data_IF_660858280920
#
_entry.id   IF_660858280920
#
_cell.length_a   1.000
_cell.length_b   1.000
_cell.length_c   1.000
_cell.angle_alpha   90.00
_cell.angle_beta   90.00
_cell.angle_gamma   90.00
#
_symmetry.space_group_name_H-M   'P 1'
#
loop_
_entity.id
_entity.type
_entity.pdbx_description
1 polymer ?
#
# COMPACT_ATOMS: atom_id res chain seq x y z
N UNK A 1 22.30 -0.34 -34.55
CA UNK A 1 21.55 0.24 -33.59
C UNK A 1 21.01 -0.71 -32.41
N UNK A 2 21.22 -0.05 -31.08
CA UNK A 2 20.32 -0.76 -30.23
C UNK A 2 18.86 -0.26 -29.63
N UNK A 3 18.49 -0.77 -29.15
CA UNK A 3 16.37 -0.06 -28.78
C UNK A 3 16.43 -0.23 -27.36
N UNK A 4 16.29 1.03 -27.54
CA UNK A 4 16.19 2.19 -25.86
C UNK A 4 15.09 1.19 -24.78
N UNK A 5 15.29 1.08 -23.39
CA UNK A 5 14.35 0.57 -22.39
C UNK A 5 12.94 1.12 -23.01
N UNK A 6 12.25 -0.13 -22.69
CA UNK A 6 10.42 0.13 -22.57
C UNK A 6 10.27 -0.42 -21.98
N UNK A 7 9.37 0.05 -20.39
CA UNK A 7 8.80 -0.94 -19.49
C UNK A 7 7.58 -1.10 -20.03
N UNK A 8 7.18 -2.44 -20.00
CA UNK A 8 5.84 -2.73 -20.67
C UNK A 8 4.98 -3.16 -19.12
N UNK A 9 5.60 -3.52 -17.61
CA UNK A 9 5.22 -3.72 -16.43
C UNK A 9 5.20 -2.73 -15.82
N UNK A 10 4.78 -2.10 -15.09
CA UNK A 10 4.77 -0.79 -13.73
C UNK A 10 4.71 -1.45 -12.85
N UNK A 11 5.45 -1.08 -11.71
CA UNK A 11 5.34 -1.13 -10.39
C UNK A 11 4.11 -0.74 -9.69
N UNK A 12 3.43 -1.79 -8.93
CA UNK A 12 2.11 -1.43 -8.17
C UNK A 12 2.50 -0.60 -7.38
N UNK A 13 1.35 0.09 -6.33
CA UNK A 13 1.55 0.65 -5.54
C UNK A 13 0.86 -0.50 -4.48
N UNK A 14 1.36 -0.36 -3.36
CA UNK A 14 0.93 -1.56 -1.95
C UNK A 14 0.45 -0.92 -1.44
N UNK A 15 -0.62 -1.87 -0.21
CA UNK A 15 -0.95 -0.86 0.97
C UNK A 15 -0.60 -2.75 2.11
N UNK A 16 0.32 -2.46 3.10
CA UNK A 16 1.43 -3.41 4.55
C UNK A 16 1.50 -3.27 5.72
N UNK A 17 1.15 -4.12 6.43
CA UNK A 17 1.21 -3.37 7.62
C UNK A 17 2.76 -2.80 7.93
N UNK A 18 2.50 -2.09 9.33
CA UNK A 18 4.02 -1.38 9.38
C UNK A 18 4.71 -2.42 9.89
N UNK A 19 5.87 -2.50 9.21
CA UNK A 19 7.14 -3.27 9.29
C UNK A 19 7.22 -4.34 8.34
N UNK A 20 6.30 -4.45 7.73
CA UNK A 20 6.62 -5.59 6.72
C UNK A 20 7.13 -5.47 5.31
N UNK A 21 7.92 -6.33 4.57
CA UNK A 21 8.37 -5.65 3.19
C UNK A 21 7.70 -5.36 2.07
N UNK A 22 7.45 -4.99 1.09
CA UNK A 22 6.58 -4.47 -0.09
C UNK A 22 7.29 -4.94 -1.08
N UNK A 23 6.77 -5.74 -1.93
CA UNK A 23 7.96 -6.51 -2.84
C UNK A 23 7.08 -5.81 -4.03
N UNK A 24 8.09 -5.10 -4.79
CA UNK A 24 8.31 -4.21 -6.06
C UNK A 24 8.78 -4.95 -7.07
N UNK A 25 8.58 -4.85 -8.55
CA UNK A 25 9.03 -5.24 -9.48
C UNK A 25 8.59 -4.54 -10.90
N UNK A 26 9.22 -4.31 -12.01
CA UNK A 26 9.16 -3.85 -12.84
C UNK A 26 9.62 -5.15 -14.23
N UNK A 27 8.72 -5.20 -15.61
CA UNK A 27 9.55 -5.55 -16.77
C UNK A 27 9.86 -4.71 -17.77
N UNK A 28 10.92 -4.81 -18.29
CA UNK A 28 11.23 -3.60 -19.22
C UNK A 28 11.78 -4.48 -20.60
N UNK A 29 11.62 -4.30 -21.59
CA UNK A 29 12.67 -4.72 -22.66
C UNK A 29 13.28 -3.25 -23.32
N UNK A 30 14.29 -3.91 -24.45
CA UNK A 30 15.21 -3.21 -24.97
C UNK A 30 16.82 -4.11 -24.98
N UNK A 31 17.63 -3.62 -25.72
CA UNK A 31 18.95 -4.19 -26.06
C UNK A 31 19.41 -4.10 -24.52
N UNK A 32 20.19 -5.31 -24.65
CA UNK A 32 20.80 -5.81 -23.26
C UNK A 32 22.58 -5.11 -23.61
N UNK A 33 23.20 -4.66 -22.60
CA UNK A 33 22.13 -5.01 -21.43
C UNK A 33 21.72 -3.86 -20.43
N UNK A 34 20.50 -4.09 -19.76
CA UNK A 34 19.53 -3.70 -18.83
C UNK A 34 20.24 -3.04 -17.41
N UNK A 35 20.39 -2.01 -17.35
CA UNK A 35 20.86 -1.64 -15.83
C UNK A 35 19.47 -0.93 -15.15
N UNK A 36 19.15 -1.26 -13.78
CA UNK A 36 18.37 -0.75 -12.86
C UNK A 36 18.68 0.21 -12.06
N UNK A 37 17.97 1.10 -11.35
CA UNK A 37 18.40 1.68 -10.07
C UNK A 37 17.48 2.28 -9.37
N UNK A 38 16.51 2.02 -8.83
CA UNK A 38 15.39 2.24 -7.91
C UNK A 38 15.82 3.37 -6.97
N UNK A 39 14.57 4.25 -6.72
CA UNK A 39 15.03 5.63 -6.22
C UNK A 39 13.83 6.02 -5.12
N UNK A 40 14.04 6.54 -4.08
CA UNK A 40 12.63 7.48 -3.44
C UNK A 40 12.66 8.31 -3.95
N UNK A 41 11.04 8.51 -3.53
CA UNK A 41 9.93 10.05 -3.95
C UNK A 41 9.21 9.88 -5.72
N UNK A 42 9.22 10.66 -6.40
CA UNK A 42 8.53 10.51 -7.04
C UNK A 42 9.20 10.60 -8.36
N UNK A 43 8.60 10.03 -9.43
CA UNK A 43 9.18 9.60 -10.95
C UNK A 43 9.95 10.96 -11.67
N UNK A 44 11.14 10.62 -11.75
CA UNK A 44 11.51 11.92 -12.86
C UNK A 44 12.89 12.22 -11.89
N UNK A 45 12.61 12.13 -10.53
CA UNK A 45 13.73 13.07 -9.56
C UNK A 45 14.75 11.73 -9.14
N UNK A 46 15.95 11.87 -9.30
CA UNK A 46 16.92 11.24 -8.81
C UNK A 46 17.67 11.44 -7.75
N UNK A 47 17.51 12.43 -7.00
CA UNK A 47 17.80 13.04 -6.22
C UNK A 47 18.35 11.84 -4.83
N UNK A 48 17.38 10.77 -4.93
CA UNK A 48 17.94 9.83 -4.05
C UNK A 48 17.56 8.46 -3.96
N UNK A 49 18.76 7.95 -4.94
CA UNK A 49 18.76 6.70 -5.37
C UNK A 49 18.76 5.78 -4.47
N UNK A 50 18.60 4.40 -4.25
CA UNK A 50 18.32 3.68 -3.14
C UNK A 50 19.70 2.46 -3.03
N UNK A 51 20.70 2.35 -2.52
CA UNK A 51 22.03 2.19 -2.52
C UNK A 51 21.76 0.43 -2.74
N UNK A 52 22.41 -0.17 -3.76
CA UNK A 52 22.17 -1.50 -3.98
C UNK A 52 21.06 -1.88 -4.70
N UNK A 53 20.23 -1.27 -4.64
CA UNK A 53 18.76 -1.44 -5.58
C UNK A 53 18.95 -1.24 -6.94
N UNK A 54 19.61 -2.10 -7.56
CA UNK A 54 19.68 -2.50 -9.21
C UNK A 54 19.53 -3.56 -10.06
N UNK A 55 18.41 -3.76 -8.94
CA UNK A 55 17.52 -5.24 -9.91
C UNK A 55 16.44 -4.89 -10.14
N UNK A 56 15.78 -5.47 -10.92
CA UNK A 56 14.39 -5.30 -11.80
C UNK A 56 13.07 -5.33 -10.26
N UNK A 57 13.46 -6.62 -9.61
CA UNK A 57 12.70 -6.30 -8.47
C UNK A 57 13.24 -5.73 -7.23
N UNK A 58 12.47 -4.78 -6.14
CA UNK A 58 12.67 -4.67 -4.90
C UNK A 58 11.87 -4.79 -3.84
N UNK A 59 12.53 -5.03 -2.95
CA UNK A 59 11.67 -5.37 -1.58
C UNK A 59 11.84 -4.28 0.11
N UNK A 60 11.73 -3.24 -0.02
CA UNK A 60 11.52 -1.92 0.59
C UNK A 60 11.46 -2.72 2.07
N UNK A 61 11.70 -2.26 3.49
CA UNK A 61 11.08 -2.39 4.49
C UNK A 61 10.53 -1.08 4.82
N UNK A 62 9.75 -0.32 5.39
CA UNK A 62 8.72 0.81 5.49
C UNK A 62 8.23 1.06 6.62
N UNK A 63 8.31 2.12 7.69
CA UNK A 63 7.66 2.31 8.65
C UNK A 63 7.18 3.38 8.49
N UNK A 64 6.72 3.93 7.71
CA UNK A 64 5.89 5.02 7.05
C UNK A 64 5.66 4.94 5.02
N UNK A 65 4.16 5.80 5.12
CA UNK A 65 4.29 6.16 3.56
C UNK A 65 5.21 6.36 2.62
N UNK A 66 5.94 5.92 1.58
CA UNK A 66 6.94 6.04 0.89
C UNK A 66 6.79 5.80 -0.29
N UNK A 67 7.53 6.52 -1.69
CA UNK A 67 7.50 6.43 -2.94
C UNK A 67 8.33 5.93 -2.98
N UNK A 68 8.36 5.11 -4.66
CA UNK A 68 9.60 4.45 -5.07
C UNK A 68 9.44 4.64 -6.39
N UNK A 69 10.24 4.50 -7.26
CA UNK A 69 10.12 4.60 -8.90
C UNK A 69 11.57 3.68 -9.13
N UNK A 70 11.95 3.20 -10.46
CA UNK A 70 13.00 2.36 -11.00
C UNK A 70 13.07 3.48 -12.39
N UNK A 71 14.48 3.68 -12.33
CA UNK A 71 14.70 4.10 -14.01
C UNK A 71 15.59 2.52 -14.28
N UNK A 72 15.41 2.49 -15.54
CA UNK A 72 16.38 1.18 -16.68
C UNK A 72 16.59 1.69 -17.73
N UNK A 73 18.36 1.83 -17.42
CA UNK A 73 19.32 2.57 -18.76
C UNK A 73 19.94 1.17 -19.65
N UNK A 74 20.01 1.20 -20.27
CA UNK A 74 21.34 0.64 -21.75
C UNK A 74 21.76 1.73 -22.45
N UNK A 75 22.55 1.30 -23.11
CA UNK A 75 23.61 1.98 -23.88
C UNK A 75 22.91 3.02 -25.25
N UNK A 76 21.35 2.87 -25.76
CA UNK A 76 20.48 3.14 -26.88
C UNK A 76 19.77 4.16 -25.51
N UNK A 77 19.65 3.99 -24.65
CA UNK A 77 18.48 5.51 -23.57
C UNK A 77 18.24 4.81 -22.65
N UNK A 78 17.28 5.62 -21.92
CA UNK A 78 16.71 5.35 -20.20
C UNK A 78 15.11 5.15 -20.31
N UNK A 79 14.81 4.63 -19.75
CA UNK A 79 13.19 4.67 -19.57
C UNK A 79 13.01 4.51 -18.20
N UNK A 80 11.96 5.54 -17.60
CA UNK A 80 11.58 5.23 -15.85
C UNK A 80 10.34 5.11 -15.61
N UNK A 81 9.72 3.99 -14.53
CA UNK A 81 8.21 3.60 -14.35
C UNK A 81 7.74 4.88 -14.20
N UNK A 82 6.44 4.51 -13.52
CA UNK A 82 5.66 5.37 -12.86
C UNK A 82 5.78 5.10 -11.60
N UNK A 83 5.63 6.27 -10.72
CA UNK A 83 5.78 5.96 -8.68
C UNK A 83 4.77 4.93 -8.40
N UNK A 84 5.20 3.92 -7.85
CA UNK A 84 4.71 3.13 -7.07
C UNK A 84 4.27 3.42 -5.39
N UNK A 85 3.63 3.46 -4.70
CA UNK A 85 3.30 4.08 -3.59
C UNK A 85 3.04 3.18 -2.46
N UNK A 86 4.63 2.80 -1.57
CA UNK A 86 3.47 1.65 -0.22
C UNK A 86 3.22 2.79 1.40
N UNK A 87 1.60 2.34 1.00
CA UNK A 87 0.87 2.78 2.24
C UNK A 87 0.84 1.98 3.54
N UNK A 88 1.52 2.39 4.95
CA UNK A 88 1.16 1.60 5.81
C UNK A 88 -0.30 1.48 6.28
N UNK A 89 -0.75 0.10 6.50
CA UNK A 89 -1.84 -0.19 6.83
C UNK A 89 -2.60 0.15 8.63
N UNK A 90 -3.31 0.90 8.43
CA UNK A 90 -3.53 1.34 9.98
C UNK A 90 -4.73 0.36 10.93
N UNK A 91 -4.87 -0.31 11.85
CA UNK A 91 -5.63 -1.12 12.60
C UNK A 91 -7.03 -0.10 12.45
N UNK A 92 -8.07 -1.05 12.58
CA UNK A 92 -9.46 -0.68 12.51
C UNK A 92 -9.55 -0.37 14.14
N UNK A 93 -10.17 0.99 14.87
CA UNK A 93 -10.25 1.69 16.04
C UNK A 93 -11.53 2.24 16.03
N UNK A 94 -12.37 1.99 16.91
CA UNK A 94 -13.45 3.12 17.39
C UNK A 94 -13.26 4.25 17.42
N UNK A 95 -13.49 5.05 16.87
CA UNK A 95 -13.25 6.38 17.37
C UNK A 95 -14.52 6.94 18.63
N UNK A 96 -15.66 6.60 18.37
CA UNK A 96 -17.29 6.97 18.58
C UNK A 96 -17.48 5.49 18.99
N UNK A 97 -17.89 5.64 20.65
CA UNK A 97 -18.67 4.23 20.88
C UNK A 97 -20.21 4.38 20.58
N UNK A 98 -21.05 3.41 20.56
CA UNK A 98 -22.17 3.60 20.72
C UNK A 98 -22.89 3.76 22.26
N UNK A 99 -23.96 4.56 21.93
CA UNK A 99 -24.48 5.27 23.25
C UNK A 99 -25.60 4.08 23.93
N UNK A 100 -25.85 4.21 25.38
CA UNK A 100 -26.78 3.08 25.52
C UNK A 100 -28.27 3.89 25.14
N UNK A 101 -29.36 2.99 24.77
CA UNK A 101 -30.50 3.70 24.51
C UNK A 101 -31.73 2.75 25.52
N UNK A 102 -32.59 3.83 25.96
CA UNK A 102 -33.30 2.87 26.79
C UNK A 102 -34.61 3.08 25.95
N UNK A 103 -35.70 1.83 25.82
CA UNK A 103 -36.87 2.24 24.35
C UNK A 103 -38.02 1.17 25.02
N UNK A 104 -38.98 1.75 25.04
CA UNK A 104 -40.22 0.73 25.19
C UNK A 104 -40.31 -0.74 24.48
N UNK A 105 -41.01 -1.82 25.03
CA UNK A 105 -40.64 -3.11 24.87
C UNK A 105 -41.52 -2.44 23.35
N UNK A 106 -41.19 -3.75 22.42
CA UNK A 106 -41.64 -3.43 20.81
C UNK A 106 -41.21 -2.23 19.90
N UNK A 107 -40.52 -1.81 20.37
CA UNK A 107 -39.82 -0.32 19.64
C UNK A 107 -38.16 -0.88 19.27
N UNK A 108 -37.82 0.04 18.24
CA UNK A 108 -36.62 -0.29 17.36
C UNK A 108 -35.58 0.88 18.08
N UNK A 109 -34.31 0.22 18.84
CA UNK A 109 -33.04 0.38 18.86
C UNK A 109 -32.13 0.50 17.69
N UNK A 110 -31.75 2.38 17.27
CA UNK A 110 -30.96 2.39 16.36
C UNK A 110 -29.22 2.46 17.20
N UNK A 111 -28.33 1.53 17.34
CA UNK A 111 -26.88 2.24 17.57
C UNK A 111 -26.01 2.33 16.29
N UNK A 112 -25.23 3.30 16.32
CA UNK A 112 -23.97 3.53 15.75
C UNK A 112 -23.07 3.21 16.28
N UNK A 113 -21.95 3.47 15.50
CA UNK A 113 -20.29 3.47 15.95
C UNK A 113 -19.41 4.23 14.45
N UNK A 114 -18.36 5.32 15.15
CA UNK A 114 -17.98 6.02 14.19
C UNK A 114 -15.92 4.45 14.46
N UNK A 115 -15.39 4.21 12.82
CA UNK A 115 -14.23 3.65 12.86
C UNK A 115 -13.54 4.15 12.07
N UNK A 116 -12.50 3.74 12.21
CA UNK A 116 -11.13 4.56 11.62
C UNK A 116 -10.35 3.58 11.09
N UNK A 117 -9.05 3.54 10.20
CA UNK A 117 -8.60 2.49 9.84
C UNK A 117 -8.23 2.44 8.15
N UNK A 118 -7.95 1.44 7.84
CA UNK A 118 -7.51 0.88 6.33
C UNK A 118 -8.87 0.41 5.94
N UNK A 119 -9.55 0.98 4.94
CA UNK A 119 -10.54 1.04 4.08
C UNK A 119 -10.15 -0.34 3.27
N UNK A 120 -11.05 -1.79 3.06
CA UNK A 120 -12.45 -1.56 3.38
C UNK A 120 -12.71 -1.46 5.07
N UNK A 121 -13.43 -1.19 5.73
CA UNK A 121 -13.67 -1.71 7.11
C UNK A 121 -15.44 -2.08 6.96
N UNK A 122 -14.97 -3.17 7.72
CA UNK A 122 -16.41 -4.58 7.84
C UNK A 122 -17.01 -4.37 9.45
N UNK A 123 -18.10 -4.03 9.68
CA UNK A 123 -18.60 -4.16 10.94
C UNK A 123 -19.52 -5.41 11.15
N UNK A 124 -19.59 -6.33 12.33
CA UNK A 124 -20.52 -6.80 12.92
C UNK A 124 -20.96 -6.64 14.19
N UNK A 125 -22.31 -6.34 14.36
CA UNK A 125 -22.93 -6.44 15.76
C UNK A 125 -22.43 -7.81 16.49
N UNK A 126 -22.24 -7.77 18.14
CA UNK A 126 -22.95 -8.62 18.96
C UNK A 126 -23.59 -8.40 20.08
N UNK A 127 -24.74 -9.04 20.35
CA UNK A 127 -25.09 -8.84 22.05
C UNK A 127 -24.70 -9.98 22.89
N UNK A 128 -24.38 -9.09 23.74
CA UNK A 128 -23.81 -9.68 25.57
C UNK A 128 -22.96 -8.81 25.84
N UNK A 129 -21.71 -9.21 26.91
CA UNK A 129 -20.36 -8.51 27.25
C UNK A 129 -19.99 -8.05 26.50
N UNK A 130 -18.80 -6.79 26.46
CA UNK A 130 -18.18 -6.60 25.12
C UNK A 130 -16.65 -7.35 25.01
N UNK A 131 -16.85 -7.91 24.29
CA UNK A 131 -15.36 -8.75 23.66
C UNK A 131 -15.81 -10.40 23.72
N UNK A 132 -17.24 -10.12 24.03
CA UNK A 132 -17.83 -11.82 23.25
C UNK A 132 -18.73 -11.31 21.86
N UNK A 133 -17.80 -12.63 21.12
CA UNK A 133 -18.47 -12.39 19.59
C UNK A 133 -19.15 -13.87 19.34
N UNK A 134 -19.40 -14.54 20.46
CA UNK A 134 -20.74 -16.07 20.30
C UNK A 134 -22.15 -15.42 19.54
N UNK A 135 -22.59 -14.41 20.04
CA UNK A 135 -24.31 -14.23 19.65
C UNK A 135 -24.17 -13.11 18.12
N UNK A 136 -23.67 -12.61 17.19
CA UNK A 136 -24.06 -12.10 16.29
C UNK A 136 -25.61 -11.60 16.29
N UNK A 137 -25.88 -10.40 15.71
CA UNK A 137 -26.91 -9.78 15.06
C UNK A 137 -27.64 -9.44 14.26
#
# INVERSE_FOLDING_TARGET
MGTAPTITTQPLARTIASGETAGLSVVATGTAPLTYQWYIGISGDTAQPVAGATSASFSPVVTGTTSYWVRVTNAAGAASSTTAVITIASAPTITTQPLPKTINSGQTASLSVVATGTAPLTYQWYSGTSGTTTQPV
#
